data_IF_636391176943
#
_entry.id   IF_636391176943
#
_cell.length_a   1.000
_cell.length_b   1.000
_cell.length_c   1.000
_cell.angle_alpha   90.00
_cell.angle_beta   90.00
_cell.angle_gamma   90.00
#
_symmetry.space_group_name_H-M   'P 1'
#
loop_
_entity.id
_entity.type
_entity.pdbx_description
1 polymer ?
#
# COMPACT_ATOMS: atom_id res chain seq x y z
N UNK A 1 4.17 -19.31 -8.56
CA UNK A 1 3.43 -18.06 -8.88
C UNK A 1 3.38 -17.59 -7.35
N UNK A 2 4.30 -18.03 -6.08
CA UNK A 2 3.75 -18.81 -4.76
C UNK A 2 4.10 -17.95 -3.98
N UNK A 3 3.40 -16.94 -3.59
CA UNK A 3 4.01 -15.71 -2.56
C UNK A 3 4.10 -14.53 -3.33
N UNK A 4 3.01 -13.66 -4.22
CA UNK A 4 2.83 -12.92 -4.54
C UNK A 4 1.69 -11.70 -4.68
N UNK A 5 1.06 -10.74 -4.49
CA UNK A 5 0.06 -10.42 -4.18
C UNK A 5 -0.51 -10.51 -5.97
N UNK A 6 -1.33 -11.00 -5.98
CA UNK A 6 -2.43 -11.23 -6.88
C UNK A 6 -3.59 -9.81 -6.99
N UNK A 7 -4.35 -9.86 -5.90
CA UNK A 7 -5.02 -8.52 -5.83
C UNK A 7 -5.13 -7.71 -4.75
N UNK A 8 -5.24 -6.61 -4.61
CA UNK A 8 -5.10 -6.00 -3.42
C UNK A 8 -6.45 -4.52 -3.36
N UNK A 9 -7.54 -4.51 -2.48
CA UNK A 9 -8.31 -3.33 -2.37
C UNK A 9 -8.11 -2.47 -0.91
N UNK A 10 -7.67 -1.46 -1.04
CA UNK A 10 -7.94 -0.75 0.17
C UNK A 10 -9.01 0.61 0.10
N UNK A 11 -9.83 0.20 1.70
CA UNK A 11 -10.65 1.16 1.49
C UNK A 11 -10.46 1.40 3.44
N UNK A 12 -11.06 2.43 3.69
CA UNK A 12 -11.18 3.76 4.50
C UNK A 12 -11.78 4.94 4.86
N UNK A 13 -11.22 5.40 6.27
CA UNK A 13 -11.57 6.39 6.94
C UNK A 13 -10.41 7.28 6.67
N UNK A 14 -9.89 7.73 5.66
CA UNK A 14 -8.90 8.44 5.47
C UNK A 14 -9.15 9.84 3.97
N UNK A 15 -8.10 10.71 3.89
CA UNK A 15 -7.90 11.29 2.84
C UNK A 15 -6.49 11.42 2.17
N UNK A 16 -6.53 11.19 0.72
CA UNK A 16 -5.41 11.27 -0.55
C UNK A 16 -5.28 12.18 -0.89
N UNK A 17 -4.70 13.24 -1.35
CA UNK A 17 -4.25 14.27 -2.47
C UNK A 17 -2.96 13.46 -3.03
N UNK A 18 -3.02 13.37 -4.19
CA UNK A 18 -4.35 13.06 -5.20
C UNK A 18 -4.78 11.94 -5.09
N UNK A 19 -6.56 11.90 -4.64
CA UNK A 19 -6.88 10.49 -4.74
C UNK A 19 -6.58 9.35 -5.74
N UNK A 20 -5.99 9.98 -7.04
CA UNK A 20 -5.69 8.59 -7.40
C UNK A 20 -4.40 7.82 -6.78
N UNK A 21 -3.83 8.61 -6.33
CA UNK A 21 -2.47 7.56 -5.70
C UNK A 21 -2.79 6.14 -5.04
N UNK A 22 -4.56 6.58 -4.66
CA UNK A 22 -5.00 5.15 -3.99
C UNK A 22 -4.75 3.72 -5.41
N UNK A 23 -5.54 3.63 -6.13
CA UNK A 23 -5.57 3.11 -7.14
C UNK A 23 -4.45 2.78 -7.55
N UNK A 24 -3.55 3.42 -8.20
CA UNK A 24 -2.33 3.32 -8.34
C UNK A 24 -0.89 2.93 -7.44
N UNK A 25 -1.52 2.99 -6.34
CA UNK A 25 -0.76 1.92 -4.93
C UNK A 25 -1.07 0.70 -5.13
N UNK A 26 -2.66 0.59 -5.30
CA UNK A 26 -3.77 -0.86 -5.28
C UNK A 26 -2.53 -1.56 -6.55
N UNK A 27 -2.18 -1.12 -7.83
CA UNK A 27 -2.10 -1.63 -9.34
C UNK A 27 -0.56 -1.77 -8.84
N UNK A 28 0.14 -0.87 -8.19
CA UNK A 28 1.92 -1.15 -8.03
C UNK A 28 2.13 -2.15 -7.04
N UNK A 29 1.58 -2.80 -5.91
CA UNK A 29 1.44 -3.27 -5.38
C UNK A 29 1.32 -4.89 -6.06
N UNK A 30 0.60 -4.68 -6.89
CA UNK A 30 0.29 -6.15 -7.80
C UNK A 30 1.54 -6.75 -8.73
N UNK A 31 1.77 -7.87 -8.26
CA UNK A 31 3.00 -9.01 -8.55
C UNK A 31 3.85 -8.37 -7.50
N UNK A 32 4.26 -7.59 -6.52
CA UNK A 32 4.90 -7.49 -5.17
C UNK A 32 5.04 -8.74 -4.30
N UNK A 33 6.05 -8.78 -3.99
CA UNK A 33 5.92 -10.11 -2.71
C UNK A 33 5.29 -10.10 -1.68
N UNK A 34 4.82 -10.91 -1.59
CA UNK A 34 3.52 -10.99 -0.14
C UNK A 34 4.93 -11.29 1.32
N UNK A 35 5.85 -10.32 1.49
CA UNK A 35 6.83 -10.44 2.52
C UNK A 35 6.38 -8.65 2.68
N UNK A 36 6.94 -8.68 4.19
CA UNK A 36 6.87 -7.55 5.35
C UNK A 36 7.87 -6.28 4.52
N UNK A 37 9.00 -6.50 4.43
CA UNK A 37 9.86 -5.90 4.11
C UNK A 37 9.53 -5.29 2.36
N UNK A 38 9.34 -6.29 1.65
CA UNK A 38 8.98 -5.70 0.59
C UNK A 38 7.64 -4.99 0.37
N UNK A 39 6.94 -5.47 1.09
CA UNK A 39 5.84 -4.45 1.35
C UNK A 39 5.89 -3.03 1.46
N UNK A 40 6.11 -3.29 3.19
CA UNK A 40 6.62 -1.82 3.39
C UNK A 40 7.45 -1.08 2.56
N UNK A 41 8.40 -1.56 2.00
CA UNK A 41 9.40 -0.80 1.25
C UNK A 41 8.42 -0.42 -0.10
N UNK A 42 8.03 -0.58 -0.52
CA UNK A 42 7.16 -0.40 -2.10
C UNK A 42 5.93 0.74 -1.10
N UNK A 43 4.89 0.42 -0.59
CA UNK A 43 4.28 1.57 -0.04
C UNK A 43 5.26 2.99 0.54
N UNK A 44 6.01 2.87 1.15
CA UNK A 44 6.77 3.93 1.86
C UNK A 44 7.64 4.73 0.41
N UNK A 45 8.26 3.96 -0.40
CA UNK A 45 8.97 4.41 -1.77
C UNK A 45 7.58 5.40 -2.22
N UNK A 46 6.28 4.33 -2.36
CA UNK A 46 5.02 5.24 -3.50
C UNK A 46 4.89 6.76 -2.83
N UNK A 47 4.22 6.54 -1.79
CA UNK A 47 4.58 8.25 -1.39
C UNK A 47 5.22 8.83 -0.63
N UNK A 48 6.52 8.47 -0.58
CA UNK A 48 7.66 9.03 -1.03
C UNK A 48 8.49 9.82 -1.99
N UNK A 49 7.98 8.89 -2.69
CA UNK A 49 8.53 9.57 -3.92
C UNK A 49 7.10 10.59 -4.98
N UNK A 50 6.03 10.59 -4.63
CA UNK A 50 5.02 11.18 -5.14
C UNK A 50 4.54 12.16 -4.51
N UNK A 51 5.44 12.85 -3.67
CA UNK A 51 4.95 13.56 -2.37
C UNK A 51 3.23 13.86 -1.85
N UNK A 52 2.93 12.23 -2.00
CA UNK A 52 1.32 12.29 -1.55
C UNK A 52 0.59 12.59 -0.12
N UNK A 53 -0.10 13.49 0.08
CA UNK A 53 -0.19 14.41 0.76
C UNK A 53 -1.54 12.94 1.25
N UNK A 54 -1.37 12.53 3.17
CA UNK A 54 -2.63 11.25 3.37
C UNK A 54 -2.35 12.69 4.76
N UNK A 55 -4.11 12.29 5.27
CA UNK A 55 -4.31 12.78 6.05
C UNK A 55 -5.48 11.38 6.76
N UNK A 56 -4.91 11.57 8.28
CA UNK A 56 -6.16 10.71 9.18
C UNK A 56 -5.69 9.15 9.12
N UNK A 57 -4.14 8.78 8.37
CA UNK A 57 -3.53 7.71 8.09
C UNK A 57 -1.66 8.34 8.26
N UNK A 58 -0.61 7.54 7.84
CA UNK A 58 0.37 7.72 7.74
C UNK A 58 1.12 6.31 6.67
N UNK A 59 2.26 6.35 5.93
CA UNK A 59 2.61 5.22 5.00
C UNK A 59 2.66 4.19 5.48
N UNK A 60 2.78 4.34 6.84
CA UNK A 60 3.38 2.59 7.65
C UNK A 60 2.16 2.22 8.06
N UNK A 61 0.94 2.36 8.58
CA UNK A 61 -0.44 2.16 8.68
C UNK A 61 -1.04 1.34 7.62
N UNK A 62 -1.32 1.77 6.37
CA UNK A 62 -1.07 1.06 4.97
C UNK A 62 -0.24 -0.05 5.07
N UNK A 63 1.30 0.40 5.10
CA UNK A 63 1.92 -1.10 4.94
C UNK A 63 1.70 -2.42 6.48
N UNK A 64 1.31 -1.75 7.73
CA UNK A 64 0.42 -2.71 8.67
C UNK A 64 -0.58 -3.45 8.52
N UNK A 65 -1.48 -2.45 7.60
CA UNK A 65 -2.45 -3.37 7.66
C UNK A 65 -2.59 -4.52 6.68
N UNK A 66 -1.93 -3.95 5.53
CA UNK A 66 -1.60 -5.11 4.08
C UNK A 66 -0.99 -6.10 4.71
N UNK A 67 -0.54 -5.86 5.37
CA UNK A 67 1.07 -7.12 6.39
C UNK A 67 -0.39 -8.01 7.15
N UNK A 68 -1.05 -7.30 7.78
CA UNK A 68 -2.13 -7.56 8.43
C UNK A 68 -3.03 -8.73 7.74
N UNK A 69 -3.51 -8.47 6.53
CA UNK A 69 -4.36 -8.77 5.67
C UNK A 69 -3.57 -10.03 4.58
N UNK A 70 -2.33 -9.84 4.20
CA UNK A 70 -1.36 -11.44 3.59
C UNK A 70 -1.25 -12.01 4.69
N UNK A 71 -1.32 -11.56 6.21
CA UNK A 71 -1.18 -13.11 7.13
C UNK A 71 -2.34 -13.62 7.71
N UNK A 72 -3.52 -13.19 7.51
CA UNK A 72 -4.79 -13.82 7.72
C UNK A 72 -5.28 -14.74 6.30
#
# INVERSE_FOLDING_TARGET
>A
LDNRIVFLQITGDFFLLPETDLEDLEKQLHGVEADSEAIKNKVVSFFGDRKTVIAGASPMDFAYVINKAIAS
#
